data_IF_111930497707
#
_entry.id   IF_111930497707
#
_cell.length_a   1.000
_cell.length_b   1.000
_cell.length_c   1.000
_cell.angle_alpha   90.00
_cell.angle_beta   90.00
_cell.angle_gamma   90.00
#
_symmetry.space_group_name_H-M   'P 1'
#
loop_
_entity.id
_entity.type
_entity.pdbx_description
1 polymer ?
#
# COMPACT_ATOMS: atom_id res chain seq x y z
N UNK A 1 -42.67 19.13 21.69
CA UNK A 1 -43.27 19.32 20.84
C UNK A 1 -41.77 19.45 19.45
N UNK A 2 -41.76 18.71 18.78
CA UNK A 2 -40.40 18.07 17.70
C UNK A 2 -39.36 19.38 17.58
N UNK A 3 -38.44 18.87 17.82
CA UNK A 3 -36.91 18.74 17.38
C UNK A 3 -36.71 18.76 15.71
N UNK A 4 -36.17 19.75 14.98
CA UNK A 4 -35.31 19.70 14.23
C UNK A 4 -35.37 18.63 13.00
N UNK A 5 -34.97 18.80 11.69
CA UNK A 5 -34.60 19.22 10.40
C UNK A 5 -34.96 20.10 9.28
N UNK A 6 -34.01 20.55 8.86
CA UNK A 6 -33.56 20.73 7.49
C UNK A 6 -33.01 19.88 6.47
N UNK A 7 -33.13 18.29 6.50
CA UNK A 7 -32.66 17.87 5.41
C UNK A 7 -33.22 17.42 4.21
N UNK A 8 -33.20 17.52 3.35
CA UNK A 8 -33.31 17.43 2.22
C UNK A 8 -33.21 18.67 0.88
N UNK A 9 -31.93 18.58 0.68
CA UNK A 9 -31.47 19.33 -0.77
C UNK A 9 -29.77 19.64 -1.23
N UNK A 10 -29.20 19.26 -0.31
CA UNK A 10 -28.03 18.94 -1.03
C UNK A 10 -27.55 17.53 -1.41
N UNK A 11 -28.46 17.02 -1.73
CA UNK A 11 -28.23 15.88 -2.88
C UNK A 11 -28.36 16.57 -4.22
N UNK A 12 -27.63 17.74 -4.49
CA UNK A 12 -27.69 18.12 -5.80
C UNK A 12 -26.38 18.17 -6.48
N UNK A 13 -25.38 17.34 -7.08
CA UNK A 13 -24.52 17.59 -7.90
C UNK A 13 -23.55 18.15 -8.23
N UNK A 14 -22.54 17.64 -7.15
CA UNK A 14 -20.97 17.87 -7.69
C UNK A 14 -20.62 16.63 -8.02
N UNK A 15 -21.09 16.26 -9.08
CA UNK A 15 -20.13 15.11 -9.97
C UNK A 15 -18.72 15.63 -9.76
N UNK A 16 -17.81 15.56 -9.14
CA UNK A 16 -16.99 15.80 -9.18
C UNK A 16 -15.99 14.91 -10.21
N UNK A 17 -15.56 15.20 -11.58
CA UNK A 17 -14.79 14.26 -12.26
C UNK A 17 -13.87 14.76 -11.52
N UNK A 18 -13.31 13.41 -11.12
CA UNK A 18 -12.30 13.24 -10.33
C UNK A 18 -10.75 13.44 -11.45
N UNK A 19 -10.48 14.42 -10.85
CA UNK A 19 -8.92 14.80 -11.92
C UNK A 19 -7.84 14.30 -11.94
N UNK A 20 -7.89 12.93 -12.25
CA UNK A 20 -6.76 12.09 -12.83
C UNK A 20 -5.44 12.60 -13.77
N UNK A 21 -6.21 13.80 -13.75
CA UNK A 21 -5.07 14.24 -14.72
C UNK A 21 -3.87 15.44 -13.77
N UNK A 22 -4.56 16.31 -12.49
CA UNK A 22 -3.94 17.17 -11.73
C UNK A 22 -3.03 15.78 -10.93
N UNK A 23 -3.65 15.04 -10.56
CA UNK A 23 -3.25 13.75 -9.73
C UNK A 23 -1.51 13.34 -9.94
N UNK A 24 -2.03 12.96 -11.99
CA UNK A 24 -0.92 12.72 -12.53
C UNK A 24 0.11 13.38 -12.49
N UNK A 25 -0.12 14.55 -13.02
CA UNK A 25 1.19 15.70 -12.76
C UNK A 25 1.40 16.11 -11.57
N UNK A 26 0.71 16.25 -10.65
CA UNK A 26 2.03 16.17 -9.05
C UNK A 26 2.41 15.08 -8.63
N UNK A 27 2.20 14.02 -8.97
CA UNK A 27 3.27 12.72 -8.93
C UNK A 27 4.01 13.25 -9.70
N UNK A 28 4.26 13.36 -11.25
CA UNK A 28 5.21 13.49 -11.94
C UNK A 28 6.28 14.56 -11.44
N UNK A 29 5.74 15.43 -10.50
CA UNK A 29 6.59 17.06 -9.86
C UNK A 29 7.56 16.34 -9.46
N UNK A 30 6.48 15.84 -8.17
CA UNK A 30 6.89 15.41 -6.82
C UNK A 30 8.10 14.36 -6.69
N UNK A 31 7.84 13.25 -7.98
CA UNK A 31 9.11 12.52 -8.17
C UNK A 31 10.30 13.04 -9.02
N UNK A 32 10.24 13.95 -9.92
CA UNK A 32 11.36 14.62 -10.27
C UNK A 32 12.01 15.55 -9.30
N UNK A 33 11.24 16.45 -8.35
CA UNK A 33 11.86 16.95 -6.98
C UNK A 33 12.59 15.87 -6.25
N UNK A 34 12.31 14.80 -6.25
CA UNK A 34 12.86 13.34 -5.54
C UNK A 34 13.84 13.53 -5.85
N UNK A 35 14.39 13.81 -7.14
CA UNK A 35 15.43 12.92 -7.90
C UNK A 35 14.96 11.61 -8.40
N UNK A 36 13.79 11.36 -8.38
CA UNK A 36 13.41 10.21 -9.02
C UNK A 36 13.60 9.65 -10.05
N UNK A 37 13.80 8.87 -10.93
CA UNK A 37 13.20 8.09 -12.10
C UNK A 37 11.85 7.42 -11.80
N UNK A 38 11.29 7.33 -13.12
CA UNK A 38 9.32 6.23 -12.93
C UNK A 38 9.87 5.39 -12.52
N UNK A 39 11.03 4.52 -12.98
CA UNK A 39 11.62 3.06 -12.66
C UNK A 39 11.55 3.10 -11.32
N UNK A 40 12.43 3.86 -10.73
CA UNK A 40 12.52 3.82 -8.88
C UNK A 40 11.20 4.15 -8.03
N UNK A 41 10.62 5.20 -8.77
CA UNK A 41 9.39 5.00 -7.98
C UNK A 41 8.16 4.08 -8.44
N UNK A 42 8.62 3.61 -9.42
CA UNK A 42 7.48 2.01 -9.43
C UNK A 42 7.87 0.85 -8.69
N UNK A 43 8.97 0.71 -8.70
CA UNK A 43 10.25 0.05 -7.38
C UNK A 43 10.19 0.28 -5.88
N UNK A 44 9.74 1.87 -5.61
CA UNK A 44 9.50 2.13 -4.33
C UNK A 44 8.11 1.79 -3.72
N UNK A 45 7.35 1.89 -4.90
CA UNK A 45 5.75 1.48 -4.73
C UNK A 45 6.00 -0.13 -5.03
N UNK A 46 6.59 -1.05 -5.32
CA UNK A 46 5.95 -2.55 -5.60
C UNK A 46 5.25 -2.40 -7.38
N UNK A 47 5.00 -1.50 -7.52
CA UNK A 47 4.17 -1.81 -9.33
C UNK A 47 5.12 -1.53 -10.32
N UNK A 48 4.84 -2.09 -11.43
CA UNK A 48 5.25 -1.97 -12.55
C UNK A 48 5.66 -0.91 -13.52
N UNK A 49 6.54 -0.04 -14.10
CA UNK A 49 6.29 1.05 -14.63
C UNK A 49 5.41 0.94 -15.37
N UNK A 50 4.72 0.67 -16.09
CA UNK A 50 3.12 0.63 -16.78
C UNK A 50 2.45 1.88 -16.26
N UNK A 51 2.61 0.73 -14.93
CA UNK A 51 1.37 1.48 -14.08
C UNK A 51 1.54 3.30 -13.68
N UNK A 52 3.20 3.63 -13.29
CA UNK A 52 3.41 4.94 -12.79
C UNK A 52 3.20 6.00 -13.96
N UNK A 53 3.73 5.32 -15.52
CA UNK A 53 3.41 6.02 -16.48
C UNK A 53 2.25 6.46 -16.96
N UNK A 54 1.14 5.19 -16.49
CA UNK A 54 -0.68 5.22 -16.66
C UNK A 54 -0.40 6.58 -15.81
N UNK A 55 -0.29 6.29 -14.43
CA UNK A 55 -0.69 7.17 -13.37
C UNK A 55 -0.24 8.92 -14.00
N UNK A 56 0.96 8.77 -14.07
CA UNK A 56 1.47 10.14 -14.54
C UNK A 56 0.86 10.80 -15.28
N UNK A 57 0.50 10.33 -16.74
CA UNK A 57 -0.18 10.67 -17.80
C UNK A 57 -1.77 11.11 -17.71
N UNK A 58 -2.48 10.64 -16.08
CA UNK A 58 -3.67 11.32 -15.27
C UNK A 58 -5.01 10.23 -16.68
N UNK A 59 -4.50 8.91 -16.60
CA UNK A 59 -5.54 7.90 -17.16
C UNK A 59 -7.16 8.35 -16.74
N UNK A 60 -8.10 8.52 -17.67
CA UNK A 60 -9.73 8.36 -17.44
C UNK A 60 -9.79 7.54 -17.18
N UNK A 61 -9.30 5.95 -17.28
CA UNK A 61 -9.58 4.58 -16.92
C UNK A 61 -9.65 4.28 -15.35
N UNK A 62 -9.06 5.52 -14.26
CA UNK A 62 -9.52 4.98 -12.69
C UNK A 62 -10.85 5.43 -12.56
N UNK A 63 -11.95 4.64 -12.37
CA UNK A 63 -13.10 5.08 -11.75
C UNK A 63 -12.95 5.80 -10.53
N UNK A 64 -11.96 5.00 -9.53
CA UNK A 64 -11.75 5.18 -8.07
C UNK A 64 -10.56 5.17 -7.87
N UNK A 65 -10.30 5.63 -6.73
CA UNK A 65 -8.78 5.57 -5.75
C UNK A 65 -8.54 4.01 -5.57
N UNK A 66 -7.10 3.66 -5.59
CA UNK A 66 -6.30 2.22 -5.23
C UNK A 66 -5.70 2.35 -4.51
N UNK A 67 -5.41 1.50 -3.97
CA UNK A 67 -4.10 1.12 -2.69
C UNK A 67 -2.78 1.58 -3.70
N UNK A 68 -2.54 1.61 -4.78
CA UNK A 68 -1.40 1.83 -5.11
C UNK A 68 -1.40 3.06 -6.06
N UNK A 69 -2.41 3.97 -5.52
CA UNK A 69 -1.77 5.45 -5.68
C UNK A 69 -1.75 6.32 -4.19
N UNK A 70 -2.43 5.29 -3.15
CA UNK A 70 -2.01 5.46 -1.77
C UNK A 70 -0.27 5.36 -1.45
N UNK A 71 -0.05 4.42 -2.01
CA UNK A 71 1.47 3.82 -2.10
C UNK A 71 2.34 4.54 -2.99
N UNK A 72 1.98 5.29 -3.80
CA UNK A 72 2.59 6.38 -4.38
C UNK A 72 2.68 7.47 -3.39
N UNK A 73 1.49 8.08 -3.07
CA UNK A 73 1.63 9.27 -2.13
C UNK A 73 2.49 9.12 -1.10
N UNK A 74 2.33 8.11 -0.15
CA UNK A 74 3.62 7.30 0.76
C UNK A 74 4.52 7.28 0.25
N UNK A 75 5.16 6.98 -1.09
CA UNK A 75 6.59 6.87 -1.48
C UNK A 75 6.89 8.07 -1.88
N UNK A 76 6.22 8.87 -2.03
CA UNK A 76 6.56 10.88 -2.03
C UNK A 76 6.80 11.48 -0.90
N UNK A 77 6.61 10.93 0.19
CA UNK A 77 5.92 11.38 1.28
C UNK A 77 5.49 12.24 1.59
N UNK A 78 3.65 11.91 1.03
CA UNK A 78 2.87 12.43 1.45
C UNK A 78 1.88 11.69 2.17
N UNK A 79 0.64 12.28 2.68
CA UNK A 79 -0.10 11.85 3.36
C UNK A 79 -1.22 10.84 2.56
N UNK A 80 -1.51 9.52 2.68
CA UNK A 80 -2.30 8.32 2.17
C UNK A 80 -4.13 9.20 1.85
N UNK A 81 -4.15 9.98 2.60
CA UNK A 81 -5.40 10.78 2.50
C UNK A 81 -5.62 11.61 1.47
N UNK A 82 -4.17 12.19 1.34
CA UNK A 82 -4.12 13.14 0.12
C UNK A 82 -4.36 12.90 -1.04
N UNK A 83 -4.39 11.67 -1.62
CA UNK A 83 -4.98 11.03 -2.69
C UNK A 83 -6.26 11.64 -3.20
N UNK A 84 -7.34 11.42 -2.61
CA UNK A 84 -9.06 12.36 -2.65
C UNK A 84 -8.32 13.75 -2.91
N UNK A 85 -7.82 14.18 -2.08
CA UNK A 85 -7.90 15.72 -1.42
C UNK A 85 -7.41 16.51 -3.10
N UNK A 86 -6.35 15.70 -3.56
CA UNK A 86 -5.85 16.17 -5.05
C UNK A 86 -6.59 15.91 -5.99
N UNK A 87 -7.31 14.59 -6.04
CA UNK A 87 -8.27 14.11 -7.24
C UNK A 87 -10.24 15.85 -7.12
N UNK A 88 -9.78 15.95 -5.72
CA UNK A 88 -10.81 17.03 -5.95
C UNK A 88 -10.38 18.43 -5.56
N UNK A 89 -9.05 18.78 -6.50
CA UNK A 89 -8.35 19.80 -7.04
C UNK A 89 -7.91 20.28 -5.95
N UNK A 90 -7.21 19.73 -4.39
CA UNK A 90 -6.45 20.27 -3.41
C UNK A 90 -4.83 20.09 -3.94
N UNK A 91 -4.28 20.54 -2.83
CA UNK A 91 -2.54 20.23 -3.37
C UNK A 91 -2.29 19.14 -2.22
N UNK A 92 -1.12 18.44 -2.72
CA UNK A 92 -0.71 16.88 -2.12
C UNK A 92 0.10 17.68 -0.97
N UNK A 93 -0.17 17.39 0.25
CA UNK A 93 0.21 17.57 1.52
C UNK A 93 1.48 15.89 1.98
N UNK A 94 2.60 16.48 2.33
CA UNK A 94 3.42 16.00 2.93
C UNK A 94 2.87 15.31 4.44
N UNK A 95 3.63 14.42 4.16
CA UNK A 95 3.23 13.28 5.56
C UNK A 95 3.87 14.16 7.09
N UNK A 96 2.85 14.91 7.74
CA UNK A 96 3.65 15.02 9.09
C UNK A 96 4.58 14.18 9.56
N UNK A 97 5.90 14.35 9.70
CA UNK A 97 7.38 13.93 10.29
C UNK A 97 6.65 13.08 11.85
N UNK A 98 5.66 12.23 12.14
CA UNK A 98 5.89 11.52 13.01
C UNK A 98 7.40 10.60 13.61
N UNK A 99 8.38 11.48 14.45
CA UNK A 99 9.24 11.02 14.81
C UNK A 99 9.29 9.61 15.06
N UNK A 100 9.43 8.55 14.00
CA UNK A 100 9.40 6.89 14.22
C UNK A 100 10.39 6.43 15.34
N UNK A 101 9.66 6.09 16.25
CA UNK A 101 10.18 5.80 17.31
C UNK A 101 10.49 4.38 17.26
N UNK A 102 10.33 3.62 16.68
CA UNK A 102 11.15 2.50 16.22
C UNK A 102 12.74 2.53 15.75
N UNK A 103 13.06 1.56 16.97
CA UNK A 103 14.43 1.42 17.07
C UNK A 103 14.94 0.77 15.40
N UNK A 104 16.14 1.66 14.82
CA UNK A 104 16.59 1.22 13.80
C UNK A 104 17.23 -0.25 14.06
N UNK A 105 17.24 -1.46 13.84
CA UNK A 105 18.18 -2.74 14.36
C UNK A 105 19.43 -2.60 14.02
N UNK A 106 20.59 -2.58 14.50
CA UNK A 106 21.76 -1.99 14.43
C UNK A 106 21.84 -3.62 13.52
N UNK A 107 22.30 -3.84 12.29
CA UNK A 107 22.71 -4.34 11.13
C UNK A 107 23.35 -6.12 11.71
N UNK A 108 22.32 -6.39 12.29
CA UNK A 108 22.36 -8.02 12.65
C UNK A 108 21.51 -8.76 13.16
N UNK A 109 20.88 -9.94 12.39
CA UNK A 109 19.25 -10.62 12.57
C UNK A 109 18.55 -10.72 13.94
N UNK A 110 17.66 -10.46 14.15
CA UNK A 110 16.63 -10.68 15.62
C UNK A 110 17.69 -12.50 15.67
N UNK A 111 18.11 -12.58 17.13
CA UNK A 111 18.56 -13.69 17.72
C UNK A 111 17.71 -14.78 17.40
N UNK A 112 16.21 -14.54 17.64
CA UNK A 112 15.26 -15.21 18.10
C UNK A 112 14.43 -16.34 15.90
N UNK A 113 15.01 -15.24 15.04
CA UNK A 113 14.89 -15.89 14.01
C UNK A 113 15.48 -17.50 13.36
N UNK A 114 14.56 -18.53 13.09
CA UNK A 114 15.26 -19.49 12.51
C UNK A 114 16.16 -19.67 11.65
N UNK A 115 16.90 -20.87 11.35
CA UNK A 115 18.06 -20.62 10.53
C UNK A 115 17.51 -20.37 9.07
N UNK A 116 16.30 -21.08 8.73
CA UNK A 116 15.78 -20.98 7.65
C UNK A 116 15.16 -19.74 7.09
N UNK A 117 14.39 -19.19 8.34
CA UNK A 117 14.12 -17.43 7.99
C UNK A 117 15.16 -16.79 7.68
N UNK A 118 16.56 -16.85 8.86
CA UNK A 118 17.89 -15.93 8.46
C UNK A 118 18.69 -16.25 6.95
N UNK A 119 18.41 -17.58 6.40
CA UNK A 119 18.44 -17.81 5.13
C UNK A 119 18.29 -17.49 4.35
N UNK A 120 16.66 -17.67 4.34
CA UNK A 120 16.07 -16.52 3.21
C UNK A 120 16.06 -15.05 3.54
N UNK A 121 16.12 -14.89 4.02
CA UNK A 121 16.55 -12.90 4.91
C UNK A 121 17.44 -12.66 4.22
N UNK A 122 18.70 -13.62 4.28
CA UNK A 122 19.93 -13.34 3.90
C UNK A 122 20.26 -13.20 2.54
N UNK A 123 19.50 -13.51 1.45
CA UNK A 123 19.88 -14.16 0.27
C UNK A 123 18.46 -12.90 -0.85
N UNK A 124 19.33 -12.16 -1.48
CA UNK A 124 18.36 -11.32 -2.58
C UNK A 124 17.19 -10.10 -1.63
N UNK A 125 17.06 -9.31 -2.80
CA UNK A 125 16.58 -8.13 -2.41
C UNK A 125 15.18 -8.45 -1.88
N UNK A 126 14.48 -7.89 -0.71
CA UNK A 126 13.14 -7.81 -0.08
C UNK A 126 12.72 -6.77 -1.03
N UNK A 127 11.07 -7.07 -1.44
CA UNK A 127 10.75 -5.96 -2.72
C UNK A 127 9.58 -5.63 -1.74
N UNK A 128 8.76 -6.20 -1.13
CA UNK A 128 7.55 -6.02 -0.25
C UNK A 128 7.31 -7.02 1.20
N UNK A 129 6.84 -6.91 1.86
CA UNK A 129 6.27 -7.40 3.22
C UNK A 129 5.00 -6.99 3.88
N UNK A 130 4.50 -7.92 3.99
CA UNK A 130 3.16 -8.32 5.28
C UNK A 130 3.11 -8.45 6.47
N UNK A 131 2.33 -7.90 7.10
CA UNK A 131 2.49 -8.44 8.92
C UNK A 131 0.96 -9.07 9.09
N UNK A 132 0.63 -10.09 9.47
CA UNK A 132 -0.66 -10.50 9.84
C UNK A 132 -0.68 -11.02 11.25
N UNK A 133 -1.59 -10.66 11.84
CA UNK A 133 -2.38 -10.75 12.98
C UNK A 133 -3.40 -11.64 13.05
N UNK A 134 -2.74 -13.08 13.71
CA UNK A 134 -3.58 -14.33 13.29
C UNK A 134 -3.95 -14.70 14.29
N UNK A 135 -4.76 -13.53 15.71
CA UNK A 135 -5.51 -14.01 16.52
C UNK A 135 -6.55 -12.71 16.76
N UNK A 136 -7.46 -12.83 16.06
CA UNK A 136 -9.16 -11.58 16.29
C UNK A 136 -9.28 -11.88 17.67
N UNK A 137 -8.27 -10.98 18.84
CA UNK A 137 -9.37 -11.34 20.50
C UNK A 137 -7.97 -10.81 21.07
N UNK A 138 -6.79 -9.71 21.20
CA UNK A 138 -6.44 -9.44 21.73
C UNK A 138 -5.28 -9.80 22.60
N UNK A 139 -5.21 -11.04 22.96
CA UNK A 139 -4.20 -11.09 24.00
C UNK A 139 -3.32 -12.71 23.44
N UNK A 140 -1.89 -11.93 23.01
CA UNK A 140 -0.49 -13.01 23.28
C UNK A 140 -0.49 -13.23 21.45
N UNK A 141 -1.25 -12.89 20.61
CA UNK A 141 -1.41 -13.13 19.26
C UNK A 141 -0.39 -13.85 18.47
N UNK A 142 -0.69 -14.68 17.84
CA UNK A 142 0.34 -14.92 16.70
C UNK A 142 0.56 -14.15 15.46
N UNK A 143 1.68 -13.76 15.65
CA UNK A 143 1.64 -12.52 14.31
C UNK A 143 2.52 -13.45 13.25
N UNK A 144 2.08 -13.41 11.94
CA UNK A 144 2.50 -14.24 10.56
C UNK A 144 3.36 -12.92 9.58
N UNK A 145 4.31 -12.94 9.92
CA UNK A 145 5.10 -12.25 8.67
C UNK A 145 5.44 -12.73 7.26
N UNK A 146 5.18 -12.32 6.38
CA UNK A 146 5.50 -12.59 4.83
C UNK A 146 6.37 -11.86 4.19
N UNK A 147 7.59 -12.63 3.47
CA UNK A 147 8.25 -11.17 2.93
C UNK A 147 8.73 -12.03 1.52
N UNK A 148 7.73 -10.98 0.61
CA UNK A 148 8.37 -11.07 -1.48
C UNK A 148 9.70 -10.49 -1.07
N UNK A 149 10.54 -11.45 -2.06
CA UNK A 149 12.17 -11.53 -2.54
C UNK A 149 12.04 -11.36 -3.82
N UNK A 150 12.85 -10.80 -4.53
CA UNK A 150 13.23 -10.55 -5.63
C UNK A 150 14.75 -11.17 -6.02
N UNK A 151 15.36 -12.38 -6.78
CA UNK A 151 16.57 -12.06 -7.36
C UNK A 151 17.41 -10.79 -7.85
N UNK A 152 18.33 -10.98 -7.79
CA UNK A 152 19.41 -10.24 -8.09
C UNK A 152 18.93 -10.41 -9.81
N UNK A 153 18.88 -8.90 -10.56
CA UNK A 153 18.75 -9.04 -12.00
C UNK A 153 17.49 -9.03 -12.74
N UNK A 154 16.50 -9.65 -11.52
CA UNK A 154 15.18 -9.97 -12.43
C UNK A 154 14.42 -8.55 -13.21
N UNK A 155 13.72 -8.91 -14.48
CA UNK A 155 13.02 -8.15 -15.08
C UNK A 155 12.15 -7.36 -14.59
N UNK A 156 12.18 -6.33 -15.05
CA UNK A 156 10.48 -5.36 -14.63
C UNK A 156 9.15 -6.10 -14.90
N UNK A 157 9.30 -6.96 -16.37
CA UNK A 157 7.80 -7.45 -16.40
C UNK A 157 7.36 -9.06 -15.35
N UNK A 158 8.12 -9.42 -15.27
CA UNK A 158 8.72 -11.18 -14.55
C UNK A 158 8.26 -10.20 -13.36
N UNK A 159 8.96 -9.42 -12.35
CA UNK A 159 8.24 -8.97 -10.74
C UNK A 159 6.97 -8.18 -10.76
N UNK A 160 6.66 -7.33 -11.87
CA UNK A 160 5.57 -7.30 -12.17
C UNK A 160 4.54 -8.44 -11.97
N UNK A 161 4.37 -9.70 -13.07
CA UNK A 161 3.78 -10.35 -12.84
C UNK A 161 3.37 -11.51 -11.30
N UNK A 162 4.90 -11.39 -11.15
CA UNK A 162 5.37 -12.09 -9.51
C UNK A 162 4.49 -11.11 -8.47
N UNK A 163 4.63 -10.14 -8.73
CA UNK A 163 3.67 -9.36 -7.44
C UNK A 163 2.09 -9.06 -7.73
N UNK A 164 1.75 -9.13 -8.80
CA UNK A 164 0.33 -9.59 -8.90
C UNK A 164 -0.14 -10.72 -8.09
N UNK A 165 0.47 -11.40 -8.28
CA UNK A 165 0.43 -13.16 -7.23
C UNK A 165 0.35 -13.08 -6.60
N UNK A 166 1.25 -12.20 -5.69
CA UNK A 166 1.70 -11.92 -4.05
C UNK A 166 0.84 -10.90 -3.33
N UNK A 167 -0.04 -9.72 -4.27
CA UNK A 167 -1.13 -8.95 -3.51
C UNK A 167 -2.30 -9.87 -3.61
N UNK A 168 -2.48 -11.12 -4.42
CA UNK A 168 -3.26 -12.04 -4.40
C UNK A 168 -3.14 -12.67 -3.27
N UNK A 169 -1.81 -13.42 -2.82
CA UNK A 169 -1.79 -14.59 -1.43
C UNK A 169 -1.64 -13.54 -0.47
N UNK A 170 -1.44 -11.86 -0.25
CA UNK A 170 -1.75 -11.44 0.83
C UNK A 170 -3.26 -11.15 1.03
N UNK A 171 -4.33 -11.41 0.11
CA UNK A 171 -5.21 -11.17 0.29
C UNK A 171 -6.08 -12.24 0.86
N UNK A 172 -6.00 -13.40 0.22
CA UNK A 172 -6.01 -14.83 0.91
C UNK A 172 -5.19 -15.08 1.83
N UNK A 173 -4.14 -15.14 2.01
CA UNK A 173 -3.63 -15.13 3.70
C UNK A 173 -4.32 -14.40 4.75
N UNK A 174 -4.46 -13.33 4.94
CA UNK A 174 -5.56 -12.34 5.77
C UNK A 174 -6.73 -12.78 5.25
N UNK A 175 -7.17 -13.33 4.36
CA UNK A 175 -8.58 -13.84 4.37
C UNK A 175 -8.96 -15.49 4.92
N UNK A 176 -8.28 -16.21 5.29
CA UNK A 176 -7.91 -17.32 5.81
C UNK A 176 -7.92 -17.27 7.02
N UNK A 177 -7.12 -16.21 7.66
CA UNK A 177 -6.55 -15.88 8.96
C UNK A 177 -7.83 -15.28 9.93
N UNK A 178 -8.59 -14.49 8.95
CA UNK A 178 -9.44 -13.62 9.54
C UNK A 178 -10.82 -14.40 9.65
N UNK A 179 -10.89 -15.33 9.18
CA UNK A 179 -12.06 -16.42 9.05
C UNK A 179 -11.81 -18.28 9.53
N UNK A 180 -10.70 -18.30 10.16
CA UNK A 180 -10.24 -19.34 11.05
C UNK A 180 -11.29 -19.37 12.38
N UNK A 181 -12.12 -18.66 12.70
CA UNK A 181 -12.99 -18.94 13.95
C UNK A 181 -14.28 -19.25 13.74
N UNK A 182 -14.41 -19.87 12.45
CA UNK A 182 -15.57 -20.54 12.25
C UNK A 182 -15.85 -21.93 12.17
N UNK A 183 -14.45 -22.64 12.03
CA UNK A 183 -14.69 -24.19 12.13
C UNK A 183 -13.92 -24.96 12.89
N UNK A 184 -13.82 -24.45 13.90
CA UNK A 184 -12.89 -25.63 15.20
C UNK A 184 -14.19 -25.71 16.63
N UNK A 185 -15.46 -25.19 16.81
CA UNK A 185 -16.66 -25.82 17.77
C UNK A 185 -17.50 -25.98 17.34
N UNK A 186 -17.58 -27.51 16.72
CA UNK A 186 -18.83 -28.52 16.90
C UNK A 186 -18.48 -29.80 16.69
N UNK A 187 -18.22 -30.53 17.91
CA UNK A 187 -19.08 -31.87 17.76
C UNK A 187 -18.89 -32.35 18.40
N UNK A 188 -20.27 -32.68 19.66
CA UNK A 188 -20.61 -33.52 19.97
C UNK A 188 -20.65 -34.82 19.77
#
# INVERSE_FOLDING_TARGET
MELSRPGDVCGMMARMEQDWARLGRAVAVARQDAGMTQNELATAVGVGLSTIKTLERGSRKYLKVQPTHRGVARALGWAEDCVEDVLAGGDPRPEPALRSTIPVPTGELPAGLSERAKWALGSGRVVDSDVISASPGGDGGVEVVMVFKAAEGVSPEQLSRDFAFWERMQRLARDVWTHHDIQSVEKP
#
